data_IF_471131964098
#
_entry.id   IF_471131964098
#
_cell.length_a   1.000
_cell.length_b   1.000
_cell.length_c   1.000
_cell.angle_alpha   90.00
_cell.angle_beta   90.00
_cell.angle_gamma   90.00
#
_symmetry.space_group_name_H-M   'P 1'
#
loop_
_entity.id
_entity.type
_entity.pdbx_description
1 polymer ?
#
# COMPACT_ATOMS: atom_id res chain seq x y z
N UNK A 1 -14.64 2.00 -12.86
CA UNK A 1 -15.50 0.94 -12.36
C UNK A 1 -15.00 0.07 -11.64
N UNK A 2 -15.14 0.45 -9.82
CA UNK A 2 -14.89 -0.63 -8.90
C UNK A 2 -15.38 -2.20 -9.64
N UNK A 3 -14.66 -3.31 -9.91
CA UNK A 3 -14.79 -4.77 -9.76
C UNK A 3 -14.69 -5.19 -8.58
N UNK A 4 -15.88 -6.26 -8.32
CA UNK A 4 -15.95 -7.41 -6.93
C UNK A 4 -15.15 -8.35 -7.29
N UNK A 5 -15.02 -8.59 -8.72
CA UNK A 5 -14.21 -9.80 -9.16
C UNK A 5 -12.73 -9.62 -8.76
N UNK A 6 -12.23 -10.78 -7.97
CA UNK A 6 -10.56 -10.11 -7.12
C UNK A 6 -9.43 -10.45 -8.19
N UNK A 7 -9.54 -11.06 -9.59
CA UNK A 7 -8.73 -10.91 -10.69
C UNK A 7 -8.43 -9.50 -11.43
N UNK A 8 -9.32 -8.88 -11.21
CA UNK A 8 -9.57 -7.38 -11.78
C UNK A 8 -9.94 -6.22 -11.15
N UNK A 9 -9.36 -6.36 -9.67
CA UNK A 9 -9.03 -5.21 -8.83
C UNK A 9 -7.77 -5.53 -8.33
N UNK A 10 -8.00 -4.48 -7.31
CA UNK A 10 -6.52 -4.16 -6.00
C UNK A 10 -6.30 -5.24 -5.61
N UNK A 11 -7.18 -6.36 -5.60
CA UNK A 11 -6.60 -8.19 -4.66
C UNK A 11 -5.31 -8.41 -5.52
N UNK A 12 -5.20 -8.16 -6.60
CA UNK A 12 -4.16 -8.60 -7.79
C UNK A 12 -2.94 -8.10 -7.60
N UNK A 13 -2.52 -6.74 -7.54
CA UNK A 13 -1.40 -6.03 -6.90
C UNK A 13 -0.89 -6.44 -5.20
N UNK A 14 -2.30 -6.68 -4.26
CA UNK A 14 -1.63 -7.35 -3.32
C UNK A 14 -0.93 -9.18 -3.47
N UNK A 15 -1.69 -9.65 -4.04
CA UNK A 15 -1.15 -10.86 -4.94
C UNK A 15 0.04 -11.03 -5.16
N UNK A 16 0.76 -10.06 -6.32
CA UNK A 16 2.04 -9.76 -6.50
C UNK A 16 2.89 -9.40 -5.56
N UNK A 17 2.69 -8.86 -4.48
CA UNK A 17 3.65 -8.20 -3.71
C UNK A 17 3.51 -9.26 -2.22
N UNK A 18 2.67 -10.37 -2.10
CA UNK A 18 2.83 -11.21 -1.62
C UNK A 18 3.88 -12.38 -2.15
N UNK A 19 3.37 -12.80 -3.09
CA UNK A 19 4.18 -13.19 -3.68
C UNK A 19 5.79 -13.47 -3.93
N UNK A 20 6.21 -11.92 -4.13
CA UNK A 20 7.69 -11.75 -3.75
C UNK A 20 8.33 -12.13 -2.47
N UNK A 21 7.28 -11.66 -1.68
CA UNK A 21 7.19 -11.60 -0.02
C UNK A 21 7.87 -13.15 0.32
N UNK A 22 6.89 -14.25 0.21
CA UNK A 22 6.58 -15.75 0.06
C UNK A 22 8.04 -16.37 -0.59
N UNK A 23 8.15 -15.81 -1.84
CA UNK A 23 9.46 -16.68 -2.30
C UNK A 23 11.22 -16.06 -1.86
N UNK A 24 11.02 -15.14 -0.80
CA UNK A 24 11.75 -14.62 -0.08
C UNK A 24 11.67 -15.72 1.12
N UNK A 25 10.59 -15.97 1.48
CA UNK A 25 10.49 -17.23 2.98
C UNK A 25 10.06 -15.85 4.00
N UNK A 26 9.86 -14.81 3.77
CA UNK A 26 9.00 -14.32 4.87
C UNK A 26 7.43 -13.96 4.66
N UNK A 27 6.96 -14.66 5.71
CA UNK A 27 5.91 -14.86 6.32
C UNK A 27 4.36 -13.38 5.90
N UNK A 28 3.41 -13.82 5.23
CA UNK A 28 2.85 -12.94 4.69
C UNK A 28 1.23 -13.39 5.01
N UNK A 29 0.32 -12.62 5.34
CA UNK A 29 -1.46 -12.42 5.17
C UNK A 29 -1.81 -11.87 4.26
N UNK A 30 -2.26 -12.50 3.26
CA UNK A 30 -3.11 -11.15 2.43
C UNK A 30 -4.67 -11.47 2.51
N UNK A 31 -5.01 -10.48 3.13
CA UNK A 31 -6.63 -10.54 3.27
C UNK A 31 -6.81 -10.03 1.71
N UNK A 32 -8.32 -10.82 1.57
CA UNK A 32 -9.15 -9.90 0.22
C UNK A 32 -10.61 -9.66 0.62
N UNK A 33 -10.87 -9.61 1.86
CA UNK A 33 -11.87 -9.46 2.21
C UNK A 33 -12.69 -7.95 1.51
N UNK A 34 -13.67 -7.70 1.26
CA UNK A 34 -14.22 -6.94 0.64
C UNK A 34 -14.70 -5.65 1.71
N UNK A 35 -13.87 -4.65 2.32
CA UNK A 35 -14.35 -3.88 3.84
C UNK A 35 -15.64 -2.87 3.15
N UNK A 36 -15.31 -2.30 1.87
CA UNK A 36 -16.87 -1.44 1.58
C UNK A 36 -17.92 -1.74 0.95
N UNK A 37 -18.01 -3.06 0.77
CA UNK A 37 -19.10 -3.68 1.02
C UNK A 37 -19.98 -4.03 2.34
N UNK A 38 -21.27 -3.79 2.27
CA UNK A 38 -22.38 -3.22 1.23
C UNK A 38 -22.19 -1.83 1.36
N UNK A 39 -21.56 -1.43 1.91
CA UNK A 39 -21.39 0.24 2.05
C UNK A 39 -20.22 1.05 2.04
N UNK A 40 -19.70 2.03 1.56
CA UNK A 40 -17.94 2.65 2.01
C UNK A 40 -18.23 2.97 3.05
N UNK A 41 -19.47 3.21 3.81
CA UNK A 41 -19.35 3.70 4.83
C UNK A 41 -19.25 2.84 5.99
N UNK A 42 -18.22 2.72 7.44
CA UNK A 42 -17.91 2.10 7.77
C UNK A 42 -16.90 1.08 7.51
N UNK A 43 -16.07 1.20 6.04
CA UNK A 43 -14.94 0.46 5.79
C UNK A 43 -14.15 0.31 6.15
N UNK A 44 -13.29 1.47 6.85
CA UNK A 44 -12.28 1.26 7.77
C UNK A 44 -12.45 0.59 9.00
N UNK A 45 -13.35 0.66 9.71
CA UNK A 45 -13.87 0.35 10.97
C UNK A 45 -14.14 -1.64 10.70
N UNK A 46 -13.93 -1.65 9.51
CA UNK A 46 -14.68 -2.86 9.20
C UNK A 46 -13.23 -3.80 8.93
N UNK A 47 -12.36 -2.95 7.76
CA UNK A 47 -10.61 -3.01 7.96
C UNK A 47 -9.76 -3.54 9.19
N UNK A 48 -10.18 -2.40 9.82
CA UNK A 48 -9.77 -2.40 11.34
C UNK A 48 -10.00 -3.52 12.49
N UNK A 49 -11.25 -4.18 11.81
CA UNK A 49 -11.46 -5.28 12.76
C UNK A 49 -10.94 -6.40 12.20
N UNK A 50 -10.89 -6.72 11.09
CA UNK A 50 -9.60 -7.69 9.92
C UNK A 50 -7.99 -7.53 10.74
N UNK A 51 -8.15 -6.73 10.86
CA UNK A 51 -6.47 -6.11 11.01
C UNK A 51 -6.23 -6.44 12.21
N UNK A 52 -7.13 -6.22 13.23
CA UNK A 52 -7.01 -6.48 14.95
C UNK A 52 -7.00 -8.10 15.33
N UNK A 53 -8.01 -9.03 14.13
CA UNK A 53 -7.92 -10.16 14.33
C UNK A 53 -6.61 -10.74 14.17
N UNK A 54 -5.86 -10.38 12.93
CA UNK A 54 -4.69 -11.23 12.67
C UNK A 54 -3.22 -10.82 13.41
N UNK A 55 -3.51 -9.54 13.98
CA UNK A 55 -2.71 -8.79 15.42
C UNK A 55 -2.85 -9.84 16.03
N UNK A 56 -3.77 -10.35 16.94
CA UNK A 56 -4.40 -10.97 17.85
C UNK A 56 -3.63 -12.76 17.85
N UNK A 57 -4.01 -12.80 16.53
CA UNK A 57 -3.82 -14.24 16.32
C UNK A 57 -2.11 -14.84 15.50
N UNK A 58 -1.14 -13.14 15.57
CA UNK A 58 0.12 -12.90 14.88
C UNK A 58 0.59 -12.55 15.50
N UNK A 59 1.38 -12.00 16.61
CA UNK A 59 1.79 -10.73 17.48
C UNK A 59 3.14 -10.51 16.63
N UNK A 60 3.95 -11.62 15.97
CA UNK A 60 4.88 -10.73 15.24
C UNK A 60 4.65 -10.37 14.29
N UNK A 61 3.80 -9.62 13.56
CA UNK A 61 2.90 -8.96 12.47
C UNK A 61 3.80 -7.64 12.85
N UNK A 62 4.77 -6.65 12.33
CA UNK A 62 5.21 -5.75 12.63
C UNK A 62 4.94 -4.36 11.21
N UNK A 63 4.38 -5.24 10.07
CA UNK A 63 4.15 -4.30 8.86
C UNK A 63 2.76 -4.75 8.59
N UNK A 64 1.81 -3.54 8.55
CA UNK A 64 0.42 -3.56 7.75
C UNK A 64 0.56 -2.53 6.43
N UNK A 65 0.23 -3.14 5.06
CA UNK A 65 -0.14 -2.39 4.48
C UNK A 65 -1.86 -2.38 3.79
N UNK A 66 -2.26 -1.60 3.61
CA UNK A 66 -3.69 -1.02 3.14
C UNK A 66 -3.20 -0.80 1.67
N UNK A 67 -3.89 -1.57 0.17
CA UNK A 67 -3.22 -1.82 -0.74
C UNK A 67 -4.48 -1.03 -1.82
N UNK A 68 -4.12 -0.16 -1.75
CA UNK A 68 -5.97 0.94 -2.81
C UNK A 68 -4.93 1.54 -4.06
N UNK A 69 -5.96 2.16 -4.65
CA UNK A 69 -5.79 2.78 -5.79
C UNK A 69 -6.49 4.26 -5.98
N UNK A 70 -5.49 5.20 -5.86
CA UNK A 70 -5.74 6.80 -5.89
C UNK A 70 -7.38 7.24 -7.00
N UNK A 71 -7.87 8.52 -7.04
CA UNK A 71 -8.79 9.02 -7.97
C UNK A 71 -8.13 10.23 -8.31
N UNK A 72 -7.77 10.45 -9.47
CA UNK A 72 -6.82 11.72 -9.94
C UNK A 72 -7.76 12.11 -11.21
N UNK A 73 -8.77 13.23 -10.88
CA UNK A 73 -9.59 13.46 -12.08
C UNK A 73 -9.13 15.20 -12.15
N UNK A 74 -8.98 15.79 -13.42
CA UNK A 74 -9.24 17.13 -13.68
C UNK A 74 -10.63 17.50 -13.63
N UNK A 75 -10.56 18.90 -13.86
CA UNK A 75 -11.93 19.59 -13.33
C UNK A 75 -12.94 19.31 -14.47
N UNK A 76 -12.04 19.00 -15.59
CA UNK A 76 -13.50 18.56 -16.75
C UNK A 76 -13.76 16.87 -17.12
N UNK A 77 -13.41 16.01 -16.03
CA UNK A 77 -13.49 14.81 -16.11
C UNK A 77 -12.63 13.93 -16.51
N UNK A 78 -11.37 14.68 -17.00
CA UNK A 78 -10.51 13.59 -18.04
C UNK A 78 -9.49 13.16 -16.41
N UNK A 79 -9.40 12.02 -17.02
CA UNK A 79 -8.41 11.12 -15.88
C UNK A 79 -7.17 10.93 -15.75
N UNK A 80 -6.60 11.10 -14.93
CA UNK A 80 -5.54 11.24 -14.47
C UNK A 80 -4.57 9.62 -14.26
N UNK A 81 -3.52 9.10 -14.95
CA UNK A 81 -2.89 7.87 -14.77
C UNK A 81 -1.53 8.15 -14.42
N UNK A 82 -0.90 8.06 -13.36
CA UNK A 82 0.44 8.47 -12.82
C UNK A 82 1.23 7.16 -13.58
N UNK A 83 2.31 7.50 -14.06
CA UNK A 83 2.87 6.08 -14.74
C UNK A 83 4.50 6.42 -14.71
N UNK A 84 5.13 5.49 -14.33
CA UNK A 84 6.39 5.54 -14.73
C UNK A 84 7.18 4.60 -15.80
N UNK A 85 8.26 4.67 -16.82
CA UNK A 85 8.62 4.04 -17.48
C UNK A 85 9.79 2.48 -16.68
N UNK A 86 9.30 1.67 -16.40
CA UNK A 86 10.82 0.53 -15.64
C UNK A 86 10.98 -0.26 -16.61
N UNK A 87 11.60 -0.63 -16.76
CA UNK A 87 12.71 -1.55 -17.80
C UNK A 87 11.87 -1.78 -18.71
N UNK A 88 11.26 -0.68 -19.62
CA UNK A 88 10.54 -0.75 -20.89
C UNK A 88 9.00 -1.00 -20.94
N UNK A 89 8.80 -1.00 -19.42
CA UNK A 89 7.38 -1.38 -19.39
C UNK A 89 6.93 -0.24 -18.66
N UNK A 90 5.60 0.18 -18.64
CA UNK A 90 4.54 0.71 -17.53
C UNK A 90 4.11 0.14 -16.37
N UNK A 91 4.73 1.27 -15.12
CA UNK A 91 4.18 0.91 -14.15
C UNK A 91 3.42 2.25 -13.61
N UNK A 92 2.46 1.60 -13.15
CA UNK A 92 1.53 3.19 -12.13
C UNK A 92 2.72 3.32 -11.27
N UNK A 93 2.83 4.76 -10.84
CA UNK A 93 3.30 5.37 -9.95
C UNK A 93 2.52 5.04 -8.35
N UNK A 94 3.48 4.58 -7.59
CA UNK A 94 3.03 4.31 -6.36
C UNK A 94 3.40 5.83 -5.27
N UNK A 95 1.96 5.93 -4.47
CA UNK A 95 2.08 7.03 -3.44
C UNK A 95 1.63 6.19 -2.55
N UNK A 96 2.93 6.50 -1.06
CA UNK A 96 3.08 6.10 0.26
C UNK A 96 1.79 6.95 0.69
N UNK A 97 1.08 6.68 1.72
CA UNK A 97 0.40 7.50 2.41
C UNK A 97 1.08 7.20 4.11
N UNK A 98 1.55 8.43 4.60
CA UNK A 98 2.07 8.02 6.07
C UNK A 98 1.11 8.91 7.12
N UNK A 99 0.61 8.54 7.64
CA UNK A 99 -0.46 9.48 8.97
C UNK A 99 0.47 10.19 9.90
N UNK A 100 -0.27 11.49 10.31
CA UNK A 100 0.59 12.01 11.26
C UNK A 100 -0.49 12.26 12.51
N UNK A 101 0.17 12.71 13.52
CA UNK A 101 -0.62 12.93 14.95
C UNK A 101 -0.32 14.44 15.24
N UNK A 102 -1.86 15.19 15.83
CA UNK A 102 -1.43 16.20 16.10
C UNK A 102 -1.90 16.32 17.59
N UNK A 103 -2.17 15.13 18.38
CA UNK A 103 -1.96 14.91 19.72
C UNK A 103 -3.73 14.60 20.02
N UNK A 104 -4.64 14.47 18.87
CA UNK A 104 -5.84 14.12 18.62
C UNK A 104 -6.19 13.17 18.24
N UNK A 105 -5.80 12.34 17.38
CA UNK A 105 -5.79 11.12 16.65
C UNK A 105 -5.16 9.21 17.01
N UNK A 106 -5.09 9.87 18.01
CA UNK A 106 -4.07 8.64 19.16
C UNK A 106 -3.48 7.84 18.04
N UNK A 107 -2.81 8.10 17.50
CA UNK A 107 -1.63 7.53 16.43
C UNK A 107 -0.18 7.85 16.62
N UNK A 108 0.28 7.25 18.26
CA UNK A 108 1.36 7.69 18.89
C UNK A 108 2.98 7.05 17.91
N UNK A 109 2.67 5.59 17.24
CA UNK A 109 3.38 5.49 16.49
C UNK A 109 3.92 5.91 14.91
N UNK A 110 3.35 6.99 15.01
CA UNK A 110 3.35 7.47 13.61
C UNK A 110 4.58 8.23 13.39
N UNK A 111 5.79 8.38 14.21
CA UNK A 111 7.27 8.65 13.82
C UNK A 111 7.79 7.41 13.25
N UNK A 112 7.49 6.33 13.63
CA UNK A 112 7.77 5.17 13.07
C UNK A 112 7.47 4.69 11.49
N UNK A 113 5.77 4.47 11.91
CA UNK A 113 5.54 4.53 10.35
C UNK A 113 6.35 5.49 9.27
N UNK A 114 6.32 6.69 9.51
CA UNK A 114 7.31 7.76 8.84
C UNK A 114 8.54 7.42 8.72
N UNK A 115 9.36 6.98 9.48
CA UNK A 115 10.91 6.11 8.84
C UNK A 115 10.74 5.13 8.39
N UNK A 116 9.47 4.32 8.53
CA UNK A 116 9.65 2.62 7.71
C UNK A 116 8.65 3.55 5.88
N UNK A 117 8.35 4.64 6.08
CA UNK A 117 7.66 5.01 4.72
C UNK A 117 9.04 5.57 4.02
N UNK A 118 9.66 6.40 4.66
CA UNK A 118 11.15 7.12 3.87
C UNK A 118 11.80 6.33 3.72
N UNK A 119 12.40 4.85 4.48
CA UNK A 119 13.19 3.75 3.99
C UNK A 119 12.59 3.29 2.68
N UNK A 120 11.38 2.97 2.94
CA UNK A 120 10.70 1.98 1.61
C UNK A 120 10.75 2.71 0.66
N UNK A 121 10.07 4.40 0.55
CA UNK A 121 10.02 5.02 -0.98
C UNK A 121 11.84 4.91 -1.44
N UNK A 122 12.80 5.15 -0.30
CA UNK A 122 14.51 5.25 -0.68
C UNK A 122 14.75 4.38 -1.20
N UNK A 123 13.85 2.68 -0.64
CA UNK A 123 14.81 1.54 -1.40
C UNK A 123 13.70 1.50 -2.75
N UNK A 124 12.44 1.59 -2.94
CA UNK A 124 11.98 1.80 -3.89
C UNK A 124 12.44 2.87 -5.40
N UNK A 125 13.04 3.94 -5.10
CA UNK A 125 13.46 4.88 -5.94
C UNK A 125 15.04 4.43 -6.33
N UNK A 126 15.72 3.62 -5.14
CA UNK A 126 17.45 3.19 -5.65
C UNK A 126 17.07 1.90 -6.79
N UNK A 127 16.00 1.34 -6.65
CA UNK A 127 15.77 -0.14 -7.22
C UNK A 127 15.20 0.35 -8.86
N UNK A 128 14.44 1.16 -8.53
CA UNK A 128 13.42 1.49 -9.92
C UNK A 128 13.03 2.93 -10.01
N UNK A 129 14.10 3.48 -10.21
CA UNK A 129 14.04 5.57 -10.24
C UNK A 129 12.79 6.07 -11.09
N UNK A 130 11.86 6.44 -10.24
CA UNK A 130 10.90 7.37 -10.69
C UNK A 130 9.35 6.50 -10.61
N UNK A 131 9.69 5.52 -9.99
CA UNK A 131 8.06 4.51 -9.38
C UNK A 131 7.22 5.24 -8.19
N UNK A 132 8.17 5.88 -7.35
CA UNK A 132 7.52 6.80 -6.10
C UNK A 132 6.54 8.14 -6.78
N UNK A 133 5.87 8.21 -6.26
CA UNK A 133 5.30 10.00 -6.09
C UNK A 133 5.91 10.59 -4.70
N UNK A 134 5.70 11.63 -4.63
CA UNK A 134 6.30 12.32 -2.84
C UNK A 134 4.92 11.37 -1.80
N UNK A 135 5.75 11.38 -0.82
CA UNK A 135 5.28 10.54 0.61
C UNK A 135 4.00 11.42 0.48
N UNK A 136 2.90 11.45 0.53
CA UNK A 136 1.77 12.28 1.30
C UNK A 136 1.26 11.77 3.05
N UNK A 137 1.96 13.17 3.44
CA UNK A 137 2.17 12.91 5.05
C UNK A 137 1.06 13.97 5.26
N UNK A 138 0.30 13.73 6.07
CA UNK A 138 -1.42 13.66 6.37
C UNK A 138 -1.83 13.77 7.52
N UNK A 139 -2.79 14.43 8.24
CA UNK A 139 -3.88 13.82 9.61
C UNK A 139 -4.80 13.71 8.84
N UNK A 140 -4.47 11.74 8.63
CA UNK A 140 -5.12 10.93 8.14
C UNK A 140 -4.51 9.11 9.17
N UNK A 141 -5.86 8.81 9.94
CA UNK A 141 -5.73 7.47 10.76
C UNK A 141 -5.51 6.12 9.65
N UNK A 142 -6.35 6.10 9.09
CA UNK A 142 -6.45 4.87 8.00
C UNK A 142 -6.02 3.50 8.14
N UNK A 143 -6.21 3.27 9.76
CA UNK A 143 -5.59 2.10 10.29
C UNK A 143 -4.00 2.16 10.71
N UNK A 144 -3.45 3.39 10.25
CA UNK A 144 -1.86 3.62 10.27
C UNK A 144 -1.74 3.28 12.05
N UNK A 145 -1.98 3.47 13.00
CA UNK A 145 -2.11 3.30 14.28
C UNK A 145 -2.12 1.77 14.99
N UNK A 146 -1.99 0.88 13.73
CA UNK A 146 -1.89 -0.96 14.08
C UNK A 146 -0.84 -0.90 14.79
N UNK A 147 0.51 -0.83 13.77
CA UNK A 147 1.96 -1.40 13.76
C UNK A 147 2.56 -0.35 13.84
N UNK A 148 4.20 -0.38 14.03
CA UNK A 148 4.71 0.72 13.51
C UNK A 148 5.31 0.66 12.04
N UNK A 149 4.70 -0.32 11.34
CA UNK A 149 5.21 -0.22 10.23
C UNK A 149 3.79 -0.12 8.75
N UNK A 150 2.88 0.36 9.69
CA UNK A 150 1.15 0.43 9.23
C UNK A 150 1.32 1.56 7.89
N UNK A 151 0.95 1.43 6.80
CA UNK A 151 0.84 2.62 5.32
C UNK A 151 -0.15 2.16 4.76
N UNK A 152 -0.78 3.01 3.88
CA UNK A 152 -1.82 2.99 2.51
C UNK A 152 -0.93 2.91 1.78
N UNK A 153 -1.02 2.49 0.69
CA UNK A 153 -0.30 2.67 -0.74
C UNK A 153 -1.57 2.74 -2.28
N UNK A 154 -1.05 4.09 -2.35
CA UNK A 154 -1.84 3.83 -3.85
C UNK A 154 -1.10 3.68 -4.96
N UNK A 155 -1.58 2.63 -5.38
CA UNK A 155 -0.89 2.02 -6.79
C UNK A 155 -1.67 2.61 -8.00
N UNK A 156 -1.17 3.85 -8.32
CA UNK A 156 -1.54 4.81 -9.67
C UNK A 156 -3.15 5.45 -8.94
N UNK A 157 -3.81 5.68 -10.05
CA UNK A 157 -5.12 6.42 -10.25
C UNK A 157 -6.24 5.46 -10.74
N UNK A 158 -7.01 5.79 -10.75
CA UNK A 158 -8.44 5.26 -11.53
C UNK A 158 -8.37 5.77 -13.44
N UNK A 159 -7.65 6.27 -13.55
CA UNK A 159 -7.17 6.56 -14.91
C UNK A 159 -6.17 5.36 -15.61
N UNK A 160 -5.69 4.79 -14.69
CA UNK A 160 -4.18 4.09 -14.28
C UNK A 160 -5.06 2.16 -15.41
N UNK A 161 -4.04 1.32 -15.91
CA UNK A 161 -4.73 0.09 -16.40
C UNK A 161 -4.17 -1.04 -15.01
N UNK A 162 -5.05 -1.94 -14.75
CA UNK A 162 -4.36 -2.96 -14.53
C UNK A 162 -3.28 -3.40 -14.37
N UNK A 163 -3.09 -4.09 -15.58
CA UNK A 163 -1.58 -4.23 -15.62
C UNK A 163 -0.44 -3.05 -15.51
N UNK A 164 -0.65 -2.02 -15.74
CA UNK A 164 0.74 -0.88 -15.04
C UNK A 164 0.26 -1.33 -13.66
N UNK A 165 -0.44 -0.84 -12.33
CA UNK A 165 -0.56 -1.51 -11.29
C UNK A 165 -0.11 -2.62 -11.28
N UNK A 166 -0.59 -3.88 -11.36
CA UNK A 166 -0.01 -5.13 -10.97
C UNK A 166 1.45 -5.14 -11.12
N UNK A 167 2.05 -4.55 -12.45
CA UNK A 167 3.39 -4.54 -12.35
C UNK A 167 4.02 -4.05 -11.29
N UNK A 168 3.46 -2.61 -11.05
CA UNK A 168 3.93 -1.97 -9.94
C UNK A 168 4.01 -2.46 -8.29
N UNK A 169 2.78 -3.38 -8.01
CA UNK A 169 3.21 -4.60 -7.08
C UNK A 169 3.98 -5.40 -7.30
N UNK A 170 4.52 -5.87 -8.53
CA UNK A 170 5.84 -6.63 -8.34
C UNK A 170 6.95 -6.10 -8.13
N UNK A 171 6.92 -4.68 -8.86
CA UNK A 171 8.44 -3.75 -8.08
C UNK A 171 8.28 -3.41 -6.95
N UNK A 172 7.04 -3.03 -6.35
CA UNK A 172 6.74 -2.68 -4.85
C UNK A 172 7.36 -4.05 -3.88
N UNK A 173 6.58 -5.43 -4.25
CA UNK A 173 7.06 -6.44 -3.25
C UNK A 173 8.59 -6.46 -3.54
N UNK A 174 8.83 -6.74 -4.40
CA UNK A 174 10.56 -6.88 -4.22
C UNK A 174 11.53 -5.58 -3.65
N UNK A 175 10.99 -4.49 -3.77
CA UNK A 175 11.85 -3.43 -3.00
C UNK A 175 11.00 -3.49 -1.55
N UNK A 176 10.13 -4.17 -1.09
CA UNK A 176 9.98 -4.52 0.20
C UNK A 176 10.21 -5.60 1.15
N UNK A 177 10.82 -6.69 -0.18
CA UNK A 177 11.82 -7.91 0.37
C UNK A 177 13.08 -7.31 0.94
N UNK A 178 13.70 -6.85 -0.26
CA UNK A 178 15.38 -6.06 0.06
C UNK A 178 15.50 -5.03 1.12
N UNK A 179 13.99 -3.99 1.60
CA UNK A 179 14.19 -3.40 2.68
C UNK A 179 14.09 -4.74 4.14
N UNK A 180 13.04 -5.37 4.06
CA UNK A 180 13.14 -6.11 5.35
C UNK A 180 14.39 -7.16 5.52
N UNK A 181 15.11 -7.71 4.49
CA UNK A 181 16.21 -8.99 4.30
C UNK A 181 17.30 -7.88 4.88
N UNK A 182 17.53 -6.34 4.37
CA UNK A 182 18.51 -5.87 4.67
C UNK A 182 18.54 -5.25 6.52
N UNK A 183 17.47 -5.41 7.09
CA UNK A 183 17.23 -4.91 8.11
C UNK A 183 17.86 -6.15 9.46
N UNK A 184 17.64 -7.64 9.09
CA UNK A 184 17.96 -8.70 9.62
C UNK A 184 19.60 -9.02 9.42
N UNK A 185 20.61 -8.32 9.00
CA UNK A 185 21.77 -8.27 8.94
C UNK A 185 22.66 -7.40 10.45
#
# INVERSE_FOLDING_TARGET
>A
SRSTEQDKNMVRVGDEIAKQLEAAGIGVIHDTTLHDYPSYNGAYERSAETIQKYLDEYPSIKITIDVHRDAIEESDGTRIAPVAEIDGKKAAQIMIISGCDDGTMNMPNWPDNLRFAAAFQSQMEADYPGLTRPIFFCYRLYNMNKTPGSLLLEFGAHGNSLEEAVYSGELCGKALTELILSQGE
#
